data_IF_879339626257
#
_entry.id   IF_879339626257
#
_cell.length_a   1.000
_cell.length_b   1.000
_cell.length_c   1.000
_cell.angle_alpha   90.00
_cell.angle_beta   90.00
_cell.angle_gamma   90.00
#
_symmetry.space_group_name_H-M   'P 1'
#
loop_
_entity.id
_entity.type
_entity.pdbx_description
1 polymer ?
#
# COMPACT_ATOMS: atom_id res chain seq x y z
N UNK A 1 -27.43 5.90 -22.46
CA UNK A 1 -26.38 6.91 -22.06
C UNK A 1 -26.47 6.03 -20.56
N UNK A 2 -25.96 5.40 -19.98
CA UNK A 2 -25.22 4.80 -18.61
C UNK A 2 -23.77 4.12 -18.77
N UNK A 3 -22.49 4.91 -18.50
CA UNK A 3 -21.28 4.15 -18.70
C UNK A 3 -21.32 3.05 -17.40
N UNK A 4 -20.79 1.90 -17.94
CA UNK A 4 -20.36 0.50 -16.97
C UNK A 4 -18.76 1.30 -16.52
N UNK A 5 -18.25 1.61 -15.60
CA UNK A 5 -17.06 1.40 -15.27
C UNK A 5 -16.38 0.63 -15.25
N UNK A 6 -15.85 -0.32 -15.51
CA UNK A 6 -14.79 -1.97 -15.32
C UNK A 6 -13.80 -1.43 -14.03
N UNK A 7 -13.94 -1.77 -12.92
CA UNK A 7 -12.79 -2.15 -11.96
C UNK A 7 -11.81 -2.79 -13.19
N UNK A 8 -10.84 -2.30 -13.34
CA UNK A 8 -9.48 -2.67 -13.73
C UNK A 8 -8.69 -3.78 -12.82
N UNK A 9 -9.66 -4.92 -12.55
CA UNK A 9 -8.56 -6.48 -11.49
C UNK A 9 -7.60 -6.17 -12.38
N UNK A 10 -6.65 -5.98 -11.48
CA UNK A 10 -4.81 -6.22 -11.38
C UNK A 10 -4.53 -7.25 -11.85
N UNK A 11 -3.99 -7.85 -13.34
CA UNK A 11 -4.01 -9.39 -13.12
C UNK A 11 -2.45 -9.60 -12.20
N UNK A 12 -2.48 -10.51 -11.77
CA UNK A 12 -2.11 -11.30 -10.59
C UNK A 12 -0.70 -11.61 -10.64
N UNK A 13 0.12 -11.76 -12.24
CA UNK A 13 1.01 -12.37 -12.98
C UNK A 13 2.46 -11.82 -12.47
N UNK A 14 2.44 -10.52 -12.38
CA UNK A 14 3.74 -9.96 -12.15
C UNK A 14 4.15 -9.94 -10.84
N UNK A 15 3.51 -10.71 -9.57
CA UNK A 15 4.01 -10.30 -8.48
C UNK A 15 4.42 -11.22 -7.86
N UNK A 16 5.10 -11.53 -8.49
CA UNK A 16 6.68 -13.49 -8.30
C UNK A 16 7.35 -13.42 -6.98
N UNK A 17 6.94 -13.89 -5.85
CA UNK A 17 7.93 -14.20 -4.77
C UNK A 17 7.06 -15.93 -4.12
N UNK A 18 8.65 -16.59 -4.62
CA UNK A 18 7.93 -18.11 -4.44
C UNK A 18 7.24 -19.26 -4.93
N UNK A 19 7.75 -20.13 -5.36
CA UNK A 19 7.60 -21.13 -6.25
C UNK A 19 6.16 -22.36 -6.27
N UNK A 20 5.23 -21.31 -5.73
CA UNK A 20 3.61 -21.78 -5.28
C UNK A 20 3.09 -21.89 -6.43
N UNK A 21 1.89 -22.70 -7.16
CA UNK A 21 1.54 -22.46 -8.18
C UNK A 21 0.06 -21.35 -8.41
N UNK A 22 0.05 -20.04 -9.44
CA UNK A 22 -0.19 -19.05 -9.72
C UNK A 22 -2.09 -19.43 -9.05
N UNK A 23 -2.66 -18.97 -7.70
CA UNK A 23 -3.93 -18.85 -6.96
C UNK A 23 -4.49 -18.01 -7.02
N UNK A 24 -5.30 -17.11 -6.98
CA UNK A 24 -5.78 -16.12 -6.64
C UNK A 24 -5.52 -15.16 -5.61
N UNK A 25 -4.54 -13.93 -5.55
CA UNK A 25 -3.76 -13.30 -4.86
C UNK A 25 -4.15 -13.81 -3.22
N UNK A 26 -2.28 -13.94 -2.63
CA UNK A 26 -2.77 -14.12 -1.40
C UNK A 26 -3.23 -12.96 -0.13
N UNK A 27 -3.89 -12.06 -0.72
CA UNK A 27 -4.37 -11.05 -0.36
C UNK A 27 -5.78 -11.50 0.64
N UNK A 28 -6.41 -12.22 0.44
CA UNK A 28 -7.39 -12.68 1.01
C UNK A 28 -7.26 -12.76 2.34
N UNK A 29 -6.19 -13.21 2.82
CA UNK A 29 -5.91 -13.54 4.40
C UNK A 29 -6.35 -12.17 5.57
N UNK A 30 -5.01 -11.36 4.55
CA UNK A 30 -4.78 -9.92 5.00
C UNK A 30 -5.89 -9.00 5.03
N UNK A 31 -6.59 -8.86 3.83
CA UNK A 31 -7.85 -8.22 3.76
C UNK A 31 -8.74 -8.74 4.70
N UNK A 32 -9.15 -9.89 4.81
CA UNK A 32 -10.02 -10.15 6.06
C UNK A 32 -9.55 -9.77 7.38
N UNK A 33 -7.96 -9.90 7.67
CA UNK A 33 -7.66 -9.42 8.95
C UNK A 33 -8.20 -8.04 9.19
N UNK A 34 -7.72 -7.43 8.10
CA UNK A 34 -7.71 -5.80 7.85
C UNK A 34 -8.91 -5.20 8.50
N UNK A 35 -10.03 -6.05 8.18
CA UNK A 35 -11.68 -5.83 7.90
C UNK A 35 -11.31 -6.31 9.19
N UNK A 36 -11.51 -7.18 9.68
CA UNK A 36 -12.03 -7.61 11.11
C UNK A 36 -11.00 -7.28 12.12
N UNK A 37 -9.91 -6.46 12.19
CA UNK A 37 -9.25 -5.33 13.21
C UNK A 37 -9.37 -4.23 12.86
N UNK A 38 -9.89 -3.47 11.87
CA UNK A 38 -10.09 -1.86 11.54
C UNK A 38 -11.59 -1.90 10.80
N UNK A 39 -12.34 -2.47 10.33
CA UNK A 39 -13.47 -2.56 9.24
C UNK A 39 -13.29 -1.92 7.89
N UNK A 40 -14.60 -2.13 6.58
CA UNK A 40 -14.26 -1.92 5.45
C UNK A 40 -13.53 -0.30 5.15
N UNK A 41 -14.00 0.63 5.54
CA UNK A 41 -13.35 1.92 5.16
C UNK A 41 -12.04 2.12 5.28
N UNK A 42 -11.49 1.42 6.21
CA UNK A 42 -10.02 1.28 6.60
C UNK A 42 -9.20 0.80 5.21
N UNK A 43 -9.88 -0.46 5.26
CA UNK A 43 -9.39 -1.43 3.90
C UNK A 43 -9.70 -0.59 2.56
N UNK A 44 -10.68 -0.02 2.41
CA UNK A 44 -10.99 0.70 1.28
C UNK A 44 -10.12 1.97 1.07
N UNK A 45 -9.52 2.66 2.45
CA UNK A 45 -8.54 3.75 2.08
C UNK A 45 -7.45 3.03 1.66
N UNK A 46 -6.76 1.79 2.35
CA UNK A 46 -5.57 1.12 1.99
C UNK A 46 -5.59 0.55 0.16
N UNK A 47 -7.14 0.19 -0.19
CA UNK A 47 -6.53 0.18 -1.70
C UNK A 47 -6.42 1.23 -2.14
N UNK A 48 -7.64 2.34 -1.93
CA UNK A 48 -7.72 3.71 -2.80
C UNK A 48 -5.96 4.29 -2.55
N UNK A 49 -5.20 4.26 -1.56
CA UNK A 49 -3.77 4.45 -1.90
C UNK A 49 -2.77 3.60 -2.60
N UNK A 50 -2.99 2.14 -2.86
CA UNK A 50 -2.31 1.42 -3.60
C UNK A 50 -2.76 1.61 -5.09
N UNK A 51 -4.05 2.09 -5.81
CA UNK A 51 -4.50 2.20 -6.73
C UNK A 51 -4.12 3.46 -7.39
N UNK A 52 -4.57 4.43 -6.52
CA UNK A 52 -4.45 6.00 -7.54
C UNK A 52 -2.24 5.83 -7.55
N UNK A 53 -1.35 5.16 -7.32
CA UNK A 53 0.01 5.45 -7.63
C UNK A 53 0.54 4.83 -8.94
N UNK A 54 -0.67 4.36 -9.66
CA UNK A 54 -0.20 3.67 -10.89
C UNK A 54 0.75 2.50 -10.67
N UNK A 55 0.37 1.97 -9.63
CA UNK A 55 1.66 0.85 -9.38
C UNK A 55 0.33 -0.42 -9.23
N UNK A 56 -0.69 -0.55 -10.14
CA UNK A 56 -1.89 -1.35 -9.94
C UNK A 56 -1.30 -2.84 -9.89
N UNK A 57 -0.49 -3.15 -10.17
CA UNK A 57 0.49 -4.61 -10.07
C UNK A 57 0.89 -4.92 -8.59
N UNK A 58 1.13 -3.76 -7.79
CA UNK A 58 1.93 -4.14 -6.45
C UNK A 58 0.90 -4.20 -5.03
N UNK A 59 -0.25 -5.05 -5.55
CA UNK A 59 -1.84 -5.57 -4.97
C UNK A 59 -0.54 -6.78 -4.20
N UNK A 60 0.09 -6.46 -3.45
CA UNK A 60 0.59 -7.23 -2.55
C UNK A 60 0.07 -7.42 -1.04
N UNK A 61 -0.21 -8.26 -0.23
CA UNK A 61 -0.69 -8.91 1.34
C UNK A 61 0.58 -7.66 2.10
N UNK A 62 1.91 -7.92 1.73
CA UNK A 62 2.99 -7.00 2.36
C UNK A 62 2.70 -5.33 2.45
N UNK A 63 2.30 -5.08 1.31
CA UNK A 63 1.82 -3.58 0.61
C UNK A 63 0.97 -3.04 1.96
N UNK A 64 -0.21 -4.12 1.56
CA UNK A 64 -1.54 -3.29 1.76
C UNK A 64 -1.75 -3.95 3.36
N UNK A 65 -1.21 -4.53 3.92
CA UNK A 65 -0.87 -4.78 5.60
C UNK A 65 0.54 -3.32 6.06
N UNK A 66 1.25 -2.97 4.76
CA UNK A 66 2.63 -2.08 5.78
C UNK A 66 1.66 -0.16 5.42
N UNK A 67 0.49 -0.08 4.50
CA UNK A 67 -0.01 0.83 4.74
C UNK A 67 -1.41 0.54 5.77
N UNK A 68 -1.47 -0.11 6.02
CA UNK A 68 -2.71 -0.45 7.38
C UNK A 68 -2.08 0.12 8.53
N UNK A 69 -0.85 -0.43 8.74
CA UNK A 69 0.07 -0.20 10.07
C UNK A 69 0.38 1.26 9.93
N UNK A 70 0.48 2.09 8.98
CA UNK A 70 0.91 3.52 8.70
C UNK A 70 -0.07 4.04 9.03
N UNK A 71 -1.64 3.48 8.24
CA UNK A 71 -2.84 4.97 8.51
C UNK A 71 -3.27 4.41 10.17
N UNK A 72 -2.57 3.16 11.23
CA UNK A 72 -3.31 3.00 12.02
C UNK A 72 -2.30 3.62 13.24
N UNK A 73 -1.01 3.59 13.01
CA UNK A 73 0.01 4.43 13.82
C UNK A 73 -0.26 5.93 14.07
N UNK A 74 -1.11 6.56 13.49
CA UNK A 74 -1.81 8.03 13.04
C UNK A 74 -0.74 9.13 13.11
N UNK A 75 0.89 8.38 12.33
CA UNK A 75 1.85 8.89 11.97
C UNK A 75 1.72 9.46 10.54
N UNK A 76 0.48 9.57 9.96
CA UNK A 76 -0.05 10.32 8.79
C UNK A 76 -1.33 10.91 9.31
N UNK A 77 -1.33 12.26 8.08
CA UNK A 77 -3.08 12.69 8.58
C UNK A 77 -2.97 11.97 7.14
N UNK A 78 -4.82 11.73 7.04
CA UNK A 78 -5.62 11.06 5.79
C UNK A 78 -5.85 12.16 5.07
N UNK A 79 -5.28 13.00 4.36
CA UNK A 79 -5.42 14.13 3.39
C UNK A 79 -4.97 13.69 1.74
N UNK A 80 -5.56 14.78 1.10
CA UNK A 80 -5.28 15.03 -0.34
C UNK A 80 -3.82 15.27 -0.47
N UNK A 81 -3.20 15.22 -0.07
CA UNK A 81 -1.31 15.81 0.18
C UNK A 81 -1.06 14.41 0.75
N UNK A 82 -1.55 13.42 0.89
CA UNK A 82 -0.95 11.92 1.57
C UNK A 82 -1.19 11.28 0.25
N UNK A 83 -2.30 11.44 -0.68
CA UNK A 83 -2.70 10.71 -2.05
C UNK A 83 -1.54 10.95 -2.85
N UNK A 84 -1.11 12.78 -3.28
CA UNK A 84 -0.22 13.15 -3.75
C UNK A 84 1.01 12.35 -3.41
N UNK A 85 1.65 12.63 -2.35
CA UNK A 85 2.49 11.63 -2.01
C UNK A 85 3.17 10.48 -2.30
N UNK A 86 2.06 9.72 -1.92
CA UNK A 86 1.57 8.20 -2.57
C UNK A 86 1.75 8.10 -4.15
N UNK A 87 1.47 9.09 -4.83
CA UNK A 87 2.10 8.74 -6.21
C UNK A 87 2.73 9.12 -6.96
N UNK A 88 3.33 9.53 -5.77
CA UNK A 88 5.37 9.92 -6.11
C UNK A 88 6.07 8.68 -5.68
N UNK A 89 5.59 7.50 -4.89
CA UNK A 89 6.30 6.94 -4.46
C UNK A 89 6.12 5.92 -5.47
N UNK A 90 7.29 5.19 -5.21
CA UNK A 90 7.45 3.93 -5.96
C UNK A 90 7.54 2.49 -4.84
N UNK A 91 6.24 1.93 -4.75
CA UNK A 91 5.49 0.86 -4.17
C UNK A 91 6.38 -0.34 -4.08
N UNK A 92 6.83 -0.84 -5.64
CA UNK A 92 7.40 -1.67 -5.81
C UNK A 92 8.77 -1.80 -5.93
N UNK A 93 9.80 -0.82 -5.85
CA UNK A 93 11.01 -0.49 -5.20
C UNK A 93 10.96 -0.69 -3.71
N UNK A 94 10.29 0.38 -2.98
CA UNK A 94 9.99 0.11 -1.66
C UNK A 94 10.12 -1.37 -1.35
N UNK A 95 9.14 -2.34 -1.86
CA UNK A 95 8.77 -3.50 -1.41
C UNK A 95 10.10 -4.25 -1.42
N UNK A 96 10.76 -3.96 -2.95
CA UNK A 96 11.82 -4.89 -3.83
C UNK A 96 13.14 -4.72 -2.17
N UNK A 97 13.10 -3.41 -1.88
CA UNK A 97 13.96 -3.07 -0.82
C UNK A 97 13.59 -3.75 0.75
N UNK A 98 12.06 -3.60 0.85
CA UNK A 98 11.53 -4.47 2.71
C UNK A 98 12.08 -5.72 2.09
N UNK A 99 12.26 -6.43 1.03
CA UNK A 99 12.29 -8.01 1.26
C UNK A 99 13.88 -8.12 1.42
N UNK A 100 15.07 -7.27 0.90
CA UNK A 100 16.41 -7.44 0.93
C UNK A 100 17.00 -6.87 2.05
N UNK A 101 15.92 -6.63 3.31
CA UNK A 101 16.08 -6.12 4.53
C UNK A 101 15.73 -7.57 5.25
N UNK A 102 16.24 -7.69 6.75
CA UNK A 102 16.15 -8.77 7.92
C UNK A 102 14.76 -7.98 8.74
N UNK A 103 14.14 -9.12 8.88
CA UNK A 103 12.91 -8.63 9.74
C UNK A 103 11.33 -8.78 8.54
N UNK A 104 10.35 -8.93 9.09
CA UNK A 104 8.99 -8.96 8.47
C UNK A 104 8.83 -8.06 7.45
N UNK A 105 8.67 -8.38 5.85
CA UNK A 105 8.36 -7.21 4.77
C UNK A 105 7.63 -6.42 5.29
N UNK A 106 6.39 -6.69 5.93
CA UNK A 106 5.30 -5.50 5.71
C UNK A 106 5.59 -4.62 6.89
N UNK A 107 6.40 -4.83 8.07
CA UNK A 107 7.13 -4.10 9.10
C UNK A 107 8.03 -3.09 8.56
N UNK A 108 9.23 -3.74 8.12
CA UNK A 108 10.08 -3.12 6.88
C UNK A 108 9.73 -2.11 6.30
N UNK A 109 8.74 -2.49 5.09
CA UNK A 109 7.64 -1.80 4.32
C UNK A 109 7.12 -0.53 4.88
N UNK A 110 6.35 -0.61 6.52
CA UNK A 110 5.98 0.60 7.16
C UNK A 110 6.86 1.47 7.56
N UNK A 111 7.81 1.42 7.74
CA UNK A 111 9.28 2.18 8.50
C UNK A 111 9.69 2.96 7.49
N UNK A 112 9.87 2.05 5.81
CA UNK A 112 10.41 2.79 5.20
C UNK A 112 9.10 4.04 3.88
N UNK A 113 8.02 3.26 4.37
CA UNK A 113 7.00 4.79 4.04
C UNK A 113 6.58 5.74 4.64
N UNK A 114 7.03 5.40 6.47
CA UNK A 114 7.01 6.64 7.23
C UNK A 114 7.99 7.46 6.71
N UNK A 115 9.46 7.19 6.70
CA UNK A 115 10.84 7.52 6.13
C UNK A 115 10.38 8.57 5.11
N UNK A 116 9.59 7.93 3.99
CA UNK A 116 9.56 8.44 2.80
C UNK A 116 8.54 9.68 3.16
N UNK A 117 7.47 9.52 3.72
CA UNK A 117 6.71 10.69 3.63
C UNK A 117 7.33 11.50 5.13
N UNK A 118 7.63 11.32 6.31
CA UNK A 118 8.29 12.00 6.88
C UNK A 118 9.40 13.04 6.21
N UNK A 119 9.99 12.91 5.51
CA UNK A 119 11.13 13.44 4.65
C UNK A 119 10.20 14.64 4.14
N UNK A 120 8.88 14.71 3.71
CA UNK A 120 8.07 15.52 2.84
C UNK A 120 7.46 16.40 3.88
N UNK A 121 6.75 15.65 5.04
CA UNK A 121 5.93 16.59 5.92
C UNK A 121 6.71 17.32 6.34
N UNK A 122 8.12 17.42 6.61
CA UNK A 122 9.31 18.51 6.94
C UNK A 122 9.32 19.38 6.20
N UNK A 123 9.67 18.75 4.51
CA UNK A 123 10.15 20.23 3.69
C UNK A 123 8.59 20.95 3.24
N UNK A 124 7.42 20.40 3.30
CA UNK A 124 6.04 21.06 3.36
C UNK A 124 5.69 22.18 4.50
N UNK A 125 6.16 21.53 6.08
CA UNK A 125 5.91 22.23 7.61
C UNK A 125 7.18 23.51 7.14
N UNK A 126 8.47 23.23 6.67
CA UNK A 126 9.29 24.39 6.90
C UNK A 126 9.16 25.06 5.15
N UNK A 127 8.32 25.34 4.61
CA UNK A 127 7.78 26.10 3.53
C UNK A 127 6.59 26.63 4.03
N UNK A 128 5.88 26.63 4.78
CA UNK A 128 4.53 27.30 5.26
C UNK A 128 4.98 28.35 6.21
#
# INVERSE_FOLDING_TARGET
MQGSVASAVVDAADNRTSGRPAGPCSCKATVRAIVDDHGEAHLALCYRLCTETGNGLELHAATLQAISNLIYTGAVTVDSALFDAFDRIDLGRLRALARALPGNSADVLTGLLYMALDRRDVALRAAA
#
